data_IF_766123074281
#
_entry.id   IF_766123074281
#
_cell.length_a   1.000
_cell.length_b   1.000
_cell.length_c   1.000
_cell.angle_alpha   90.00
_cell.angle_beta   90.00
_cell.angle_gamma   90.00
#
_symmetry.space_group_name_H-M   'P 1'
#
loop_
_entity.id
_entity.type
_entity.pdbx_description
1 polymer ?
#
# COMPACT_ATOMS: atom_id res chain seq x y z
N UNK A 1 -15.08 5.73 27.86
CA UNK A 1 -14.07 5.05 26.70
C UNK A 1 -13.92 3.46 26.83
N UNK A 2 -13.99 2.52 26.31
CA UNK A 2 -13.88 0.98 26.89
C UNK A 2 -12.85 0.27 25.80
N UNK A 3 -11.68 -0.13 26.23
CA UNK A 3 -11.18 -0.80 25.52
C UNK A 3 -11.03 -2.22 24.43
N UNK A 4 -11.41 -2.17 23.15
CA UNK A 4 -11.78 -2.66 21.99
C UNK A 4 -10.31 -3.77 21.70
N UNK A 5 -9.18 -3.20 22.31
CA UNK A 5 -8.03 -4.51 21.73
C UNK A 5 -6.49 -3.20 22.22
N UNK A 6 -5.63 -4.07 22.20
CA UNK A 6 -3.97 -3.82 22.61
C UNK A 6 -3.07 -4.98 22.31
N UNK A 7 -1.92 -4.30 21.36
CA UNK A 7 -1.07 -5.14 21.35
C UNK A 7 -0.21 -4.36 19.79
N UNK A 8 0.98 -5.10 19.30
CA UNK A 8 1.43 -4.89 18.71
C UNK A 8 0.54 -4.54 17.24
N UNK A 9 0.86 -3.04 16.80
CA UNK A 9 0.08 -2.82 15.72
C UNK A 9 0.70 -3.49 14.38
N UNK A 10 -0.21 -4.15 13.25
CA UNK A 10 0.04 -3.95 11.67
C UNK A 10 -0.76 -3.04 11.02
N UNK A 11 -0.23 -2.91 9.97
CA UNK A 11 -1.13 -2.08 8.69
C UNK A 11 -2.68 -2.78 9.03
N UNK A 12 -3.91 -1.93 8.79
CA UNK A 12 -5.06 -2.74 9.01
C UNK A 12 -5.18 -4.06 7.77
N UNK A 13 -5.95 -4.82 7.96
CA UNK A 13 -6.66 -5.73 7.38
C UNK A 13 -7.50 -4.88 6.34
N UNK A 14 -7.68 -5.36 5.22
CA UNK A 14 -8.31 -4.51 4.28
C UNK A 14 -8.97 -5.62 3.06
N UNK A 15 -10.04 -5.77 3.13
CA UNK A 15 -10.51 -6.44 2.08
C UNK A 15 -12.03 -5.72 0.64
N UNK A 16 -12.33 -5.75 -0.04
CA UNK A 16 -13.13 -5.59 -0.95
C UNK A 16 -15.00 -6.44 -1.13
N UNK A 17 -15.46 -6.04 -0.19
CA UNK A 17 -17.34 -6.62 0.09
C UNK A 17 -17.55 -5.54 -0.98
N UNK A 18 -17.22 -6.06 -2.51
CA UNK A 18 -17.84 -4.80 -3.42
C UNK A 18 -19.24 -4.26 -3.04
N UNK A 19 -20.00 -3.20 -3.14
CA UNK A 19 -18.50 -1.86 -3.76
C UNK A 19 -17.68 -1.47 -2.54
N UNK A 20 -18.16 -1.68 -0.92
CA UNK A 20 -17.47 -1.06 -0.30
C UNK A 20 -16.12 -2.11 0.39
N UNK A 21 -15.47 -0.95 0.87
CA UNK A 21 -14.01 -1.51 1.09
C UNK A 21 -14.16 -1.63 2.72
N UNK A 22 -13.60 -2.92 3.35
CA UNK A 22 -13.67 -2.86 4.65
C UNK A 22 -12.45 -3.06 4.96
N UNK A 23 -11.92 -3.01 6.45
CA UNK A 23 -11.42 -2.70 7.56
C UNK A 23 -11.28 -3.38 8.84
N UNK A 24 -9.88 -3.82 9.17
CA UNK A 24 -10.22 -4.63 10.82
C UNK A 24 -8.40 -3.84 11.33
N UNK A 25 -8.62 -3.45 12.44
CA UNK A 25 -7.15 -3.19 13.18
C UNK A 25 -7.10 -4.14 13.33
N UNK A 26 -5.24 -4.20 13.43
CA UNK A 26 -4.44 -6.07 13.68
C UNK A 26 -3.76 -5.33 14.81
N UNK A 27 -4.21 -5.73 15.72
CA UNK A 27 -3.13 -5.49 17.12
C UNK A 27 -2.82 -6.97 17.69
N UNK A 28 -1.35 -7.50 17.72
CA UNK A 28 -1.03 -8.85 17.55
C UNK A 28 -2.27 -9.95 17.09
N UNK A 29 -2.88 -10.97 17.59
CA UNK A 29 -3.73 -11.41 17.68
C UNK A 29 -4.85 -11.85 17.60
N UNK A 30 -4.96 -10.08 17.84
CA UNK A 30 -6.20 -9.50 17.73
C UNK A 30 -6.67 -8.82 16.44
N UNK A 31 -8.21 -9.24 16.00
CA UNK A 31 -8.68 -8.79 14.58
C UNK A 31 -10.08 -7.65 15.75
N UNK A 32 -10.26 -6.13 14.44
CA UNK A 32 -11.16 -5.82 15.29
C UNK A 32 -12.17 -4.35 14.25
N UNK A 33 -13.13 -5.23 13.96
CA UNK A 33 -13.52 -4.14 12.79
C UNK A 33 -13.35 -2.53 12.74
N UNK A 34 -13.52 -1.70 11.71
CA UNK A 34 -13.36 -0.41 12.05
C UNK A 34 -14.51 0.30 11.72
N UNK A 35 -14.96 -0.23 10.51
CA UNK A 35 -16.26 0.39 9.60
C UNK A 35 -17.43 0.49 10.58
N UNK A 36 -17.68 -0.75 11.46
CA UNK A 36 -18.78 0.15 12.20
C UNK A 36 -18.54 1.27 13.38
N UNK A 37 -17.02 1.49 13.13
CA UNK A 37 -16.94 2.48 14.66
C UNK A 37 -16.64 3.78 14.17
N UNK A 38 -17.26 4.39 12.60
CA UNK A 38 -17.31 5.28 11.83
C UNK A 38 -18.61 5.83 12.45
N UNK A 39 -18.50 7.19 12.51
CA UNK A 39 -19.69 8.10 13.27
C UNK A 39 -19.75 8.33 15.02
N UNK A 40 -18.24 7.36 15.43
CA UNK A 40 -18.02 7.42 17.17
C UNK A 40 -16.64 7.64 17.42
N UNK A 41 -17.10 8.26 18.60
CA UNK A 41 -16.12 8.52 18.86
C UNK A 41 -14.74 7.38 19.19
N UNK A 42 -13.22 7.71 18.94
CA UNK A 42 -12.17 6.27 18.65
C UNK A 42 -11.18 7.28 19.44
N UNK A 43 -10.54 6.51 20.30
CA UNK A 43 -9.07 7.00 20.54
C UNK A 43 -7.58 6.24 20.58
N UNK A 44 -6.92 6.22 19.66
CA UNK A 44 -5.94 5.36 20.06
C UNK A 44 -4.74 5.97 20.53
N UNK A 45 -4.21 5.35 21.49
CA UNK A 45 -3.26 5.34 22.77
C UNK A 45 -2.09 4.38 22.09
N UNK A 46 -0.66 5.12 22.37
CA UNK A 46 0.82 4.91 22.34
C UNK A 46 1.22 4.33 23.61
N UNK A 47 1.33 2.83 23.77
CA UNK A 47 1.48 2.59 24.92
C UNK A 47 2.89 2.88 25.34
N UNK A 48 4.04 2.99 24.42
CA UNK A 48 5.86 3.88 25.06
C UNK A 48 6.32 2.77 24.54
N UNK A 49 6.17 1.58 23.40
CA UNK A 49 6.91 0.69 23.19
C UNK A 49 6.66 0.63 21.52
N UNK A 50 7.83 -0.12 20.51
CA UNK A 50 7.99 -0.31 19.77
C UNK A 50 8.72 -1.91 19.55
N UNK A 51 7.91 -2.66 19.17
CA UNK A 51 8.22 -4.06 19.00
C UNK A 51 8.58 -4.79 17.75
N UNK A 52 9.98 -4.85 17.32
CA UNK A 52 10.20 -4.97 16.01
C UNK A 52 9.37 -6.54 15.33
N UNK A 53 8.72 -6.26 14.22
CA UNK A 53 7.83 -6.83 13.31
C UNK A 53 8.25 -8.24 13.18
N UNK A 54 9.80 -8.42 12.84
CA UNK A 54 10.70 -9.63 12.95
C UNK A 54 10.92 -10.53 14.25
N UNK A 55 11.58 -9.25 14.64
CA UNK A 55 12.62 -10.26 15.38
C UNK A 55 12.06 -10.44 17.08
N UNK A 56 10.49 -8.94 17.36
CA UNK A 56 9.75 -8.90 18.72
C UNK A 56 11.10 -8.08 19.86
N UNK A 57 12.06 -8.41 19.55
CA UNK A 57 13.04 -6.97 20.00
C UNK A 57 12.71 -5.75 20.62
N UNK A 58 12.26 -4.43 21.51
CA UNK A 58 11.87 -3.72 21.37
C UNK A 58 13.27 -2.74 21.64
N UNK A 59 12.49 -1.73 20.72
CA UNK A 59 13.49 -0.92 19.85
C UNK A 59 12.96 0.78 19.97
N UNK A 60 13.49 1.46 19.65
CA UNK A 60 13.16 3.26 20.36
C UNK A 60 12.84 3.90 18.82
N UNK A 61 13.17 3.26 17.76
CA UNK A 61 12.20 3.70 16.25
C UNK A 61 11.94 2.66 15.63
N UNK A 62 10.84 2.49 14.54
CA UNK A 62 10.50 1.81 13.62
C UNK A 62 11.35 2.24 12.45
N UNK A 63 11.73 1.30 11.78
CA UNK A 63 12.54 1.54 10.75
C UNK A 63 11.81 0.75 9.20
N UNK A 64 11.71 0.89 8.26
CA UNK A 64 11.46 0.51 6.97
C UNK A 64 9.74 -0.44 7.65
N UNK A 65 8.89 0.29 8.13
CA UNK A 65 7.93 0.21 8.46
C UNK A 65 7.77 -0.96 9.59
N UNK A 66 8.64 -1.31 10.56
CA UNK A 66 8.41 -2.04 11.21
C UNK A 66 9.69 -2.68 12.00
N UNK A 67 10.92 -2.47 11.38
CA UNK A 67 11.86 -3.15 11.99
C UNK A 67 12.87 -2.01 13.01
N UNK A 68 13.41 -3.27 13.85
CA UNK A 68 15.08 -2.72 14.40
C UNK A 68 15.82 -2.23 13.82
N UNK A 69 16.91 -1.63 13.99
CA UNK A 69 18.30 -1.06 13.08
C UNK A 69 18.72 -2.39 12.53
N UNK A 70 19.00 -3.64 13.39
CA UNK A 70 19.99 -4.39 13.21
C UNK A 70 19.01 -5.23 12.09
N UNK A 71 17.54 -5.56 12.49
CA UNK A 71 16.66 -6.52 10.99
C UNK A 71 16.65 -6.06 10.10
N UNK A 72 16.72 -4.42 10.20
CA UNK A 72 16.49 -3.39 8.36
C UNK A 72 18.17 -3.66 7.73
N UNK A 73 19.07 -3.86 8.64
CA UNK A 73 20.15 -4.16 7.66
C UNK A 73 20.75 -5.68 7.47
N UNK A 74 20.20 -6.44 8.05
CA UNK A 74 20.11 -7.61 8.06
C UNK A 74 19.04 -8.41 6.78
N UNK A 75 17.90 -8.22 6.52
CA UNK A 75 16.73 -8.55 6.01
C UNK A 75 16.71 -7.97 4.27
N UNK A 76 16.51 -8.78 3.36
CA UNK A 76 16.25 -8.74 2.47
C UNK A 76 15.20 -7.93 1.85
N UNK A 77 13.94 -7.96 2.89
CA UNK A 77 12.97 -7.29 2.47
C UNK A 77 12.96 -5.79 2.78
N UNK A 78 14.15 -5.65 3.63
CA UNK A 78 14.33 -4.04 3.90
C UNK A 78 15.30 -3.45 2.86
N UNK A 79 15.33 -4.40 1.72
CA UNK A 79 16.78 -3.47 0.52
C UNK A 79 16.21 -2.47 -0.20
N UNK A 80 16.94 -1.74 -0.94
CA UNK A 80 16.78 -0.85 -1.53
C UNK A 80 15.82 -1.44 -2.61
N UNK A 81 16.34 -2.64 -3.29
CA UNK A 81 15.45 -3.26 -4.02
C UNK A 81 14.00 -3.60 -4.25
N UNK A 82 13.29 -3.26 -3.25
CA UNK A 82 11.69 -3.25 -2.28
C UNK A 82 11.14 -2.21 -2.96
N UNK A 83 11.87 -0.83 -2.91
CA UNK A 83 11.38 -0.11 -3.52
C UNK A 83 12.00 0.48 -4.79
N UNK A 84 13.03 -0.68 -5.52
CA UNK A 84 13.57 -0.12 -6.79
C UNK A 84 13.20 -1.60 -7.35
N UNK A 85 12.54 -2.18 -7.44
CA UNK A 85 12.51 -3.28 -8.02
C UNK A 85 13.30 -3.81 -9.29
N UNK A 86 13.49 -3.00 -10.06
CA UNK A 86 14.20 -3.12 -11.75
C UNK A 86 16.26 -3.30 -11.00
N UNK A 87 16.77 -2.40 -9.70
CA UNK A 87 17.25 -2.84 -8.75
C UNK A 87 17.92 -4.18 -8.25
N UNK A 88 16.90 -5.81 -8.66
CA UNK A 88 17.19 -6.01 -8.27
C UNK A 88 17.90 -7.38 -7.50
N UNK A 89 18.34 -7.53 -6.24
CA UNK A 89 19.45 -7.83 -5.39
C UNK A 89 20.10 -9.54 -6.15
N UNK A 90 18.26 -9.96 -6.09
CA UNK A 90 18.39 -11.20 -6.31
C UNK A 90 18.73 -11.65 -7.85
N UNK A 91 18.94 -10.94 -8.96
CA UNK A 91 19.05 -11.33 -10.07
C UNK A 91 20.37 -10.80 -9.98
N UNK A 92 20.89 -9.56 -9.68
CA UNK A 92 22.51 -9.34 -9.65
C UNK A 92 23.08 -10.33 -9.04
N UNK A 93 22.89 -11.41 -8.15
CA UNK A 93 23.54 -12.55 -7.06
C UNK A 93 23.81 -12.17 -6.10
N UNK A 94 23.39 -10.66 -5.29
CA UNK A 94 23.68 -10.44 -4.14
C UNK A 94 22.75 -10.41 -3.33
N UNK A 95 21.58 -11.11 -3.30
CA UNK A 95 20.60 -10.77 -2.37
C UNK A 95 21.33 -11.38 -0.54
N UNK A 96 20.96 -10.66 0.24
CA UNK A 96 21.06 -11.14 1.85
C UNK A 96 20.48 -12.56 2.02
N UNK A 97 18.86 -12.42 1.41
CA UNK A 97 18.28 -14.00 1.44
C UNK A 97 18.30 -14.51 0.42
N UNK A 98 18.94 -15.65 -0.20
CA UNK A 98 18.41 -16.11 -1.89
C UNK A 98 17.41 -16.96 -1.82
N UNK A 99 17.37 -17.69 -0.63
CA UNK A 99 16.06 -18.18 -0.74
C UNK A 99 14.57 -17.81 -0.44
N UNK A 100 14.66 -16.60 0.10
CA UNK A 100 13.52 -15.58 0.31
C UNK A 100 13.57 -14.55 -1.71
N UNK A 101 14.47 -14.38 -1.51
CA UNK A 101 14.24 -13.69 -2.85
C UNK A 101 13.60 -14.56 -4.50
N UNK A 102 14.05 -15.73 -4.00
CA UNK A 102 12.86 -16.60 -5.11
C UNK A 102 11.61 -16.87 -4.83
N UNK A 103 11.22 -16.69 -3.45
CA UNK A 103 9.68 -17.08 -3.21
C UNK A 103 9.51 -15.22 -3.52
N UNK A 104 9.73 -14.59 -3.08
CA UNK A 104 9.35 -13.17 -3.39
C UNK A 104 9.09 -12.39 -4.81
N UNK A 105 10.61 -12.25 -5.66
CA UNK A 105 11.06 -12.28 -6.57
C UNK A 105 10.99 -12.99 -7.42
N UNK A 106 10.95 -14.05 -7.64
CA UNK A 106 10.63 -15.04 -8.86
C UNK A 106 9.05 -15.84 -8.47
N UNK A 107 8.28 -14.71 -8.83
CA UNK A 107 6.77 -15.30 -8.89
C UNK A 107 6.15 -14.29 -9.77
N UNK A 108 4.86 -14.27 -9.91
CA UNK A 108 4.02 -13.69 -11.34
C UNK A 108 3.43 -12.23 -10.27
N UNK A 109 3.97 -11.04 -11.17
CA UNK A 109 3.72 -9.96 -11.06
C UNK A 109 2.81 -9.31 -11.75
N UNK A 110 2.41 -8.31 -11.26
CA UNK A 110 1.56 -7.52 -12.05
C UNK A 110 1.45 -5.86 -12.38
N UNK A 111 1.51 -5.53 -13.23
CA UNK A 111 1.43 -4.01 -13.68
C UNK A 111 0.18 -3.72 -14.13
N UNK A 112 -0.27 -2.72 -12.92
CA UNK A 112 -1.53 -1.63 -13.03
C UNK A 112 -1.58 -0.41 -13.35
N UNK A 113 -2.70 0.04 -13.31
CA UNK A 113 -3.13 1.64 -13.49
C UNK A 113 -3.57 1.61 -12.22
N UNK A 114 -4.08 2.91 -11.57
CA UNK A 114 -4.75 3.20 -10.60
C UNK A 114 -4.90 4.67 -9.95
N UNK A 115 -5.58 4.85 -10.21
CA UNK A 115 -6.35 6.53 -9.88
C UNK A 115 -7.16 6.35 -8.36
N UNK A 116 -6.00 7.12 -7.70
CA UNK A 116 -6.23 7.48 -5.74
C UNK A 116 -6.41 9.33 -6.19
N UNK A 117 -6.05 9.92 -6.61
CA UNK A 117 -6.05 11.19 -6.88
C UNK A 117 -5.03 11.93 -8.38
N UNK A 118 -5.55 10.90 -8.99
CA UNK A 118 -4.93 11.03 -10.64
C UNK A 118 -4.68 9.39 -10.58
N UNK A 119 -3.96 9.29 -12.21
CA UNK A 119 -3.57 7.93 -12.57
C UNK A 119 -2.06 7.66 -12.13
N UNK A 120 -1.71 6.63 -11.52
CA UNK A 120 -0.30 6.25 -11.63
C UNK A 120 0.02 4.73 -12.08
N UNK A 121 1.17 4.77 -12.54
CA UNK A 121 1.33 2.89 -12.78
C UNK A 121 1.76 2.35 -11.48
N UNK A 122 1.56 1.16 -11.62
CA UNK A 122 2.32 0.95 -9.90
C UNK A 122 2.12 -0.86 -10.06
N UNK A 123 3.08 -1.64 -9.46
CA UNK A 123 3.51 -3.17 -9.54
C UNK A 123 2.92 -3.71 -8.15
N UNK A 124 2.77 -4.85 -7.98
CA UNK A 124 2.67 -6.04 -7.25
C UNK A 124 2.56 -7.37 -7.77
N UNK A 125 2.71 -8.59 -6.47
CA UNK A 125 2.28 -9.51 -7.03
C UNK A 125 0.89 -10.03 -7.27
N UNK A 126 1.04 -10.87 -7.95
CA UNK A 126 -0.66 -11.39 -8.27
C UNK A 126 -1.31 -11.68 -6.96
N UNK A 127 -1.23 -11.67 -6.44
CA UNK A 127 -1.69 -12.78 -4.93
C UNK A 127 -2.09 -11.70 -4.13
N UNK A 128 -1.50 -10.40 -4.19
CA UNK A 128 -1.82 -9.42 -3.83
C UNK A 128 -2.97 -8.42 -3.56
N UNK A 129 -3.20 -8.73 -5.37
CA UNK A 129 -4.52 -7.98 -5.50
C UNK A 129 -6.18 -8.34 -4.93
N UNK A 130 -6.76 -7.62 -4.76
CA UNK A 130 -7.20 -6.39 -5.19
C UNK A 130 -6.20 -5.16 -3.61
N UNK A 131 -6.00 -6.56 -2.59
CA UNK A 131 -5.20 -5.76 -1.36
C UNK A 131 -4.68 -4.51 -1.33
N UNK A 132 -3.43 -4.62 -2.59
CA UNK A 132 -2.51 -3.48 -2.79
C UNK A 132 -3.51 -2.25 -2.98
N UNK A 133 -3.77 -2.02 -3.87
CA UNK A 133 -5.07 -0.98 -4.22
C UNK A 133 -5.55 -0.38 -3.04
N UNK A 134 -6.68 -1.43 -2.46
CA UNK A 134 -6.79 -0.67 -0.92
C UNK A 134 -5.98 -0.07 -0.65
N UNK A 135 -5.13 -1.17 0.02
CA UNK A 135 -3.89 0.27 0.76
C UNK A 135 -3.65 1.15 0.32
N UNK A 136 -3.59 1.60 -0.94
CA UNK A 136 -2.89 2.99 -1.86
C UNK A 136 -4.65 4.14 -1.81
N UNK A 137 -5.73 3.62 -1.15
CA UNK A 137 -6.78 4.44 -0.87
C UNK A 137 -6.82 4.42 -2.79
N UNK A 138 -6.80 3.23 -4.29
CA UNK A 138 -7.37 3.71 -5.61
C UNK A 138 -8.92 3.76 -5.23
N UNK A 139 -9.40 4.18 -5.84
CA UNK A 139 -11.06 4.53 -6.21
C UNK A 139 -11.33 3.45 -7.92
N UNK A 140 -10.22 3.39 -8.69
CA UNK A 140 -10.21 2.54 -9.74
C UNK A 140 -8.95 1.92 -10.07
N UNK A 141 -8.95 0.65 -9.89
CA UNK A 141 -7.66 -0.01 -10.71
C UNK A 141 -7.74 -1.04 -11.96
N UNK A 142 -6.92 -1.23 -12.76
CA UNK A 142 -6.58 -2.05 -13.84
C UNK A 142 -5.65 -2.43 -14.08
N UNK A 143 -5.67 -3.80 -14.10
CA UNK A 143 -4.32 -4.96 -14.56
C UNK A 143 -4.23 -4.86 -15.81
N UNK A 144 -2.83 -3.82 -16.41
CA UNK A 144 -2.60 -4.21 -17.53
C UNK A 144 -1.84 -5.01 -17.94
N UNK A 145 -0.59 -6.01 -17.36
CA UNK A 145 0.16 -6.55 -17.84
C UNK A 145 0.28 -7.86 -16.36
N UNK A 146 1.00 -8.84 -17.27
CA UNK A 146 1.21 -9.88 -16.29
C UNK A 146 2.61 -9.91 -16.46
N UNK A 147 3.32 -9.84 -15.65
CA UNK A 147 5.23 -10.45 -15.73
C UNK A 147 5.38 -11.46 -14.86
N UNK A 148 6.51 -12.09 -14.97
CA UNK A 148 6.88 -12.93 -14.51
C UNK A 148 7.88 -13.17 -13.26
N UNK A 149 8.81 -12.07 -13.40
CA UNK A 149 9.44 -11.54 -12.19
C UNK A 149 8.83 -10.33 -11.34
N UNK A 150 9.34 -10.24 -10.64
CA UNK A 150 9.65 -8.86 -9.54
C UNK A 150 10.58 -7.52 -10.47
N UNK A 151 11.71 -7.86 -10.76
CA UNK A 151 12.45 -7.05 -11.99
C UNK A 151 11.77 -6.88 -13.11
N UNK A 152 11.09 -7.27 -14.00
CA UNK A 152 10.66 -7.42 -15.15
C UNK A 152 9.37 -6.41 -14.79
N UNK A 153 8.66 -6.36 -13.64
CA UNK A 153 7.77 -5.77 -13.39
C UNK A 153 8.43 -4.15 -12.84
N UNK A 154 9.58 -3.58 -12.45
CA UNK A 154 9.97 -2.86 -12.35
C UNK A 154 10.25 -2.34 -13.67
N UNK A 155 11.01 -2.65 -14.36
CA UNK A 155 11.61 -2.43 -15.37
C UNK A 155 10.45 -1.97 -16.59
N UNK A 156 9.42 -2.37 -16.58
CA UNK A 156 7.67 -2.44 -16.93
C UNK A 156 7.23 -1.32 -16.31
N UNK A 157 7.31 -0.81 -15.01
CA UNK A 157 7.10 0.41 -14.49
C UNK A 157 7.90 1.52 -14.74
N UNK A 158 9.15 1.07 -14.89
CA UNK A 158 9.97 2.19 -15.29
C UNK A 158 9.74 2.95 -16.47
N UNK A 159 9.38 1.88 -17.91
CA UNK A 159 9.02 2.32 -19.23
C UNK A 159 7.47 3.06 -19.15
N UNK A 160 6.82 2.94 -18.18
CA UNK A 160 5.57 3.02 -18.68
C UNK A 160 5.05 4.55 -18.03
N UNK A 161 6.09 4.74 -16.41
CA UNK A 161 5.44 6.16 -15.66
C UNK A 161 6.36 6.98 -16.39
N UNK A 162 7.15 6.77 -17.59
CA UNK A 162 7.34 8.27 -18.10
C UNK A 162 5.97 8.91 -18.97
N UNK A 163 5.42 8.65 -19.28
CA UNK A 163 3.88 8.95 -19.49
C UNK A 163 2.90 9.22 -18.88
N UNK A 164 3.48 8.85 -17.35
CA UNK A 164 1.94 9.14 -16.49
C UNK A 164 2.48 10.21 -15.35
N UNK A 165 2.45 11.07 -15.68
CA UNK A 165 2.41 12.27 -14.01
C UNK A 165 2.28 12.02 -12.93
N UNK A 166 3.52 11.99 -12.21
CA UNK A 166 3.25 11.17 -10.67
C UNK A 166 3.02 12.27 -10.21
N UNK A 167 1.75 12.53 -9.77
CA UNK A 167 1.01 13.66 -9.00
C UNK A 167 0.36 13.16 -8.02
N UNK A 168 0.74 11.69 -7.15
CA UNK A 168 0.99 11.14 -5.93
C UNK A 168 1.08 11.77 -4.64
N UNK A 169 -0.22 12.89 -4.50
CA UNK A 169 0.23 14.05 -3.13
C UNK A 169 -0.90 13.15 -2.21
N UNK A 170 -0.23 12.48 -1.59
CA UNK A 170 -1.10 12.01 -0.04
C UNK A 170 -2.13 12.29 0.61
N UNK A 171 -2.22 14.09 0.30
CA UNK A 171 -3.15 14.86 0.73
C UNK A 171 -4.37 14.97 -0.31
N UNK A 172 -3.96 15.32 -1.31
CA UNK A 172 -4.76 14.93 -2.15
C UNK A 172 -5.77 13.94 -1.95
N UNK A 173 -5.18 12.74 -2.01
CA UNK A 173 -6.05 11.32 -1.51
C UNK A 173 -7.05 11.56 -0.42
N UNK A 174 -7.15 12.31 0.48
CA UNK A 174 -8.01 12.67 2.05
C UNK A 174 -8.66 14.23 1.58
N UNK A 175 -8.91 14.78 0.76
CA UNK A 175 -9.19 15.92 0.23
C UNK A 175 -10.89 15.75 -0.44
N UNK A 176 -10.59 14.17 -1.15
CA UNK A 176 -12.17 13.34 -2.13
C UNK A 176 -12.27 12.77 -2.67
N UNK A 177 -13.15 11.87 -3.28
CA UNK A 177 -13.03 11.46 -4.25
C UNK A 177 -12.15 11.78 -5.82
N UNK A 178 -11.82 10.59 -6.31
CA UNK A 178 -10.79 10.99 -7.45
C UNK A 178 -11.83 11.16 -8.54
N UNK A 179 -12.06 11.92 -9.58
CA UNK A 179 -12.77 12.01 -10.76
C UNK A 179 -12.78 10.53 -11.43
N UNK A 180 -13.65 9.99 -12.07
CA UNK A 180 -13.32 8.94 -12.50
C UNK A 180 -13.15 8.89 -13.95
N UNK A 181 -11.71 8.10 -14.80
CA UNK A 181 -11.04 8.06 -15.69
C UNK A 181 -11.83 6.76 -16.42
N UNK A 182 -11.23 6.60 -17.73
CA UNK A 182 -11.19 5.56 -18.48
C UNK A 182 -9.99 5.13 -18.63
N UNK A 183 -9.66 4.14 -17.67
CA UNK A 183 -8.41 3.59 -17.76
C UNK A 183 -8.17 2.80 -18.53
N UNK A 184 -9.10 1.99 -18.97
CA UNK A 184 -8.88 1.31 -20.73
C UNK A 184 -8.55 2.18 -21.69
N UNK A 185 -8.68 3.65 -21.95
CA UNK A 185 -8.51 4.48 -22.64
C UNK A 185 -6.39 5.09 -22.66
N UNK A 186 -7.02 5.20 -21.57
CA UNK A 186 -5.37 5.53 -20.82
C UNK A 186 -4.41 4.53 -20.52
N UNK A 187 -4.93 3.16 -20.81
CA UNK A 187 -4.03 2.00 -21.00
C UNK A 187 -3.38 2.20 -22.75
N UNK A 188 -4.30 1.97 -23.36
CA UNK A 188 -4.03 1.98 -24.82
C UNK A 188 -3.08 3.17 -25.29
N UNK A 189 -3.51 4.41 -25.06
CA UNK A 189 -2.20 5.38 -25.29
C UNK A 189 -1.28 5.32 -24.15
N UNK A 190 -0.69 5.04 -22.72
CA UNK A 190 0.60 4.56 -22.79
C UNK A 190 0.82 3.26 -23.59
N UNK A 191 0.23 2.58 -23.98
CA UNK A 191 1.03 1.35 -24.53
C UNK A 191 1.49 1.40 -26.07
N UNK A 192 1.04 2.48 -26.78
CA UNK A 192 1.29 2.99 -28.06
C UNK A 192 2.47 3.74 -27.90
N UNK A 193 2.53 4.87 -27.18
CA UNK A 193 3.75 5.89 -26.79
C UNK A 193 4.82 5.32 -26.01
N UNK A 194 4.53 3.83 -25.43
CA UNK A 194 5.77 3.04 -24.94
C UNK A 194 6.14 1.69 -25.89
N UNK A 195 5.38 1.61 -27.10
CA UNK A 195 5.37 0.47 -27.90
C UNK A 195 7.09 0.05 -27.83
N UNK A 196 7.55 0.63 -28.41
CA UNK A 196 9.39 0.22 -28.82
C UNK A 196 9.91 -0.10 -27.24
N UNK A 197 9.66 0.58 -26.35
CA UNK A 197 10.17 0.24 -25.02
C UNK A 197 9.14 -1.63 -24.22
N UNK A 198 8.19 -1.54 -24.70
CA UNK A 198 7.95 -2.68 -24.25
C UNK A 198 8.30 -3.95 -25.20
N UNK A 199 8.25 -3.60 -27.03
CA UNK A 199 9.02 -4.84 -27.54
C UNK A 199 10.55 -5.03 -27.62
N UNK A 200 11.43 -4.10 -26.90
CA UNK A 200 12.29 -4.08 -26.44
C UNK A 200 13.01 -4.90 -24.74
N UNK A 201 11.65 -4.95 -24.30
CA UNK A 201 11.85 -5.84 -22.60
C UNK A 201 11.25 -7.31 -23.63
N UNK A 202 10.11 -7.48 -23.96
CA UNK A 202 9.45 -8.88 -24.56
C UNK A 202 10.51 -9.49 -25.37
N UNK A 203 11.84 -8.52 -26.33
CA UNK A 203 12.49 -9.36 -26.97
C UNK A 203 13.79 -9.60 -26.09
N UNK A 204 14.10 -9.29 -25.15
CA UNK A 204 15.04 -9.21 -24.12
C UNK A 204 14.76 -10.59 -23.31
N UNK A 205 13.49 -10.42 -22.25
CA UNK A 205 12.78 -11.69 -21.40
C UNK A 205 11.78 -12.61 -22.13
N UNK A 206 11.44 -12.26 -23.50
CA UNK A 206 10.68 -13.42 -24.20
C UNK A 206 8.68 -12.77 -23.50
N UNK A 207 7.89 -13.21 -24.75
CA UNK A 207 7.05 -12.61 -24.94
C UNK A 207 5.87 -13.31 -23.77
N UNK A 208 6.03 -14.75 -23.34
CA UNK A 208 5.66 -15.49 -22.05
C UNK A 208 6.32 -14.73 -20.61
N UNK A 209 7.36 -13.70 -20.72
CA UNK A 209 7.48 -13.17 -19.46
C UNK A 209 7.32 -12.18 -19.23
N UNK A 210 6.85 -10.92 -19.98
CA UNK A 210 5.53 -9.82 -20.40
C UNK A 210 4.48 -10.01 -21.14
N UNK A 211 3.34 -10.17 -21.00
CA UNK A 211 1.88 -10.56 -20.96
C UNK A 211 1.21 -9.69 -21.18
N UNK A 212 0.59 -8.79 -22.12
CA UNK A 212 -0.45 -7.36 -21.50
C UNK A 212 -1.68 -8.49 -21.80
N UNK A 213 -2.42 -7.52 -20.93
CA UNK A 213 -4.18 -8.03 -20.32
C UNK A 213 -5.31 -7.25 -20.78
N UNK A 214 -5.34 -7.64 -22.19
CA UNK A 214 -6.58 -7.17 -22.75
C UNK A 214 -7.69 -7.09 -22.32
N UNK A 215 -8.17 -7.71 -22.01
CA UNK A 215 -9.29 -8.27 -20.94
C UNK A 215 -9.78 -8.00 -19.78
N UNK A 216 -8.85 -7.51 -19.39
CA UNK A 216 -8.89 -7.06 -17.61
C UNK A 216 -9.39 -5.85 -17.61
N UNK A 217 -10.62 -6.33 -16.34
CA UNK A 217 -12.23 -5.62 -16.27
C UNK A 217 -11.41 -4.30 -15.05
N UNK A 218 -12.05 -3.14 -15.64
CA UNK A 218 -11.33 -1.81 -14.17
C UNK A 218 -12.15 -2.41 -13.04
N UNK A 219 -11.45 -2.33 -11.77
CA UNK A 219 -12.16 -2.65 -10.25
C UNK A 219 -12.76 -1.62 -10.37
N UNK A 220 -13.88 -1.44 -9.58
CA UNK A 220 -14.37 0.06 -8.82
C UNK A 220 -14.61 0.03 -6.81
N UNK A 221 -13.67 1.12 -6.42
CA UNK A 221 -13.62 0.43 -5.03
C UNK A 221 -14.32 1.49 -4.45
N UNK A 222 -15.15 1.66 -3.28
CA UNK A 222 -15.92 3.05 -2.98
C UNK A 222 -15.68 2.51 -1.13
N UNK A 223 -14.92 3.87 -1.00
CA UNK A 223 -14.15 4.23 0.71
C UNK A 223 -15.55 3.89 1.88
N UNK A 224 -15.48 4.26 2.71
CA UNK A 224 -16.33 4.17 4.05
C UNK A 224 -15.94 5.66 4.12
N UNK A 225 -16.25 6.90 3.85
CA UNK A 225 -15.66 8.02 4.33
C UNK A 225 -17.26 9.17 4.61
N UNK A 226 -17.33 8.90 5.34
CA UNK A 226 -18.82 10.52 5.57
C UNK A 226 -18.54 11.59 5.53
N UNK A 227 -17.31 12.08 5.65
CA UNK A 227 -16.92 13.98 5.46
C UNK A 227 -15.18 13.95 5.57
N UNK A 228 -14.88 14.20 4.46
CA UNK A 228 -13.41 14.92 4.19
C UNK A 228 -13.52 15.91 5.09
N UNK A 229 -11.82 16.18 5.78
CA UNK A 229 -11.23 16.88 6.35
C UNK A 229 -10.90 18.47 5.47
N UNK A 230 -12.18 19.64 5.50
CA UNK A 230 -11.87 20.70 4.79
C UNK A 230 -10.31 21.31 5.14
N UNK A 231 -9.04 21.21 6.29
CA UNK A 231 -7.90 20.88 6.60
C UNK A 231 -7.63 19.48 7.00
N UNK A 232 -5.65 19.07 6.66
CA UNK A 232 -5.44 18.06 6.81
C UNK A 232 -4.81 17.98 7.86
N UNK A 233 -4.53 18.03 8.67
CA UNK A 233 -3.89 17.87 9.98
C UNK A 233 -3.67 16.31 10.49
N UNK A 234 -1.75 15.98 10.34
CA UNK A 234 -1.75 14.76 10.38
C UNK A 234 -1.10 14.21 12.19
N UNK A 235 -2.05 13.35 13.03
CA UNK A 235 -1.88 12.59 13.85
C UNK A 235 0.10 12.32 14.34
N UNK A 236 0.38 12.83 15.42
CA UNK A 236 2.02 12.34 15.42
C UNK A 236 2.32 11.63 16.96
N UNK A 237 2.11 10.61 16.85
CA UNK A 237 2.20 9.78 18.38
C UNK A 237 3.49 9.88 19.21
N UNK A 238 4.21 10.23 18.09
CA UNK A 238 5.77 10.40 18.89
C UNK A 238 6.05 11.69 19.48
N UNK A 239 5.14 12.59 19.70
CA UNK A 239 5.32 14.03 19.58
C UNK A 239 3.94 14.23 20.51
N UNK A 240 2.14 13.57 20.26
CA UNK A 240 1.42 13.58 21.76
C UNK A 240 1.19 11.95 21.13
N UNK A 241 0.89 11.04 22.20
CA UNK A 241 0.92 9.68 22.26
C UNK A 241 -0.72 9.01 22.01
N UNK A 242 -1.76 10.56 21.77
CA UNK A 242 -3.24 10.20 22.15
C UNK A 242 -3.56 10.13 20.24
N UNK A 243 -4.08 10.12 19.53
CA UNK A 243 -4.97 10.35 18.48
C UNK A 243 -6.59 9.84 18.70
N UNK A 244 -7.43 10.97 18.78
CA UNK A 244 -8.20 11.13 19.54
C UNK A 244 -9.71 11.52 18.54
N UNK A 245 -10.71 11.31 18.20
CA UNK A 245 -12.20 12.24 17.70
C UNK A 245 -13.26 11.34 17.28
N UNK A 246 -13.76 11.87 16.36
CA UNK A 246 -14.94 11.22 15.47
C UNK A 246 -14.15 10.32 14.55
N UNK A 247 -14.63 9.30 14.27
CA UNK A 247 -14.14 8.60 12.98
C UNK A 247 -14.91 9.00 12.11
N UNK A 248 -14.40 10.05 11.48
CA UNK A 248 -15.06 10.75 9.81
C UNK A 248 -15.31 9.43 9.07
N UNK A 249 -13.92 8.56 8.81
CA UNK A 249 -13.63 8.00 7.68
C UNK A 249 -12.67 6.65 7.87
N UNK A 250 -12.81 6.03 6.91
CA UNK A 250 -11.48 5.39 6.11
C UNK A 250 -10.79 5.30 4.77
N UNK A 251 -9.74 5.34 4.45
CA UNK A 251 -9.53 5.22 3.19
C UNK A 251 -7.91 5.05 2.69
N UNK A 252 -7.90 4.27 2.18
CA UNK A 252 -6.10 3.78 2.03
C UNK A 252 -6.09 3.04 3.52
N UNK A 253 -4.83 3.42 3.79
CA UNK A 253 -4.53 3.33 5.61
C UNK A 253 -4.19 4.17 6.07
N UNK A 254 -5.60 5.41 6.39
CA UNK A 254 -5.78 6.41 6.92
C UNK A 254 -7.12 6.48 7.56
N UNK A 255 -7.31 6.53 8.83
CA UNK A 255 -8.47 6.99 9.53
C UNK A 255 -8.44 8.60 9.32
N UNK A 256 -9.90 8.87 8.96
CA UNK A 256 -9.76 10.24 8.85
C UNK A 256 -11.07 10.68 10.38
N UNK A 257 -10.47 11.72 11.64
CA UNK A 257 -11.24 11.71 12.17
C UNK A 257 -11.99 13.81 12.12
N UNK A 258 -12.50 14.44 12.69
CA UNK A 258 -13.03 15.53 13.01
C UNK A 258 -11.78 16.58 12.98
N UNK A 259 -11.22 15.85 14.24
CA UNK A 259 -9.86 16.37 14.96
C UNK A 259 -8.16 16.29 13.72
N UNK A 260 -8.44 15.48 12.84
CA UNK A 260 -6.92 15.06 12.31
C UNK A 260 -7.59 13.67 11.42
N UNK A 261 -5.89 13.41 10.80
CA UNK A 261 -5.63 12.15 10.50
C UNK A 261 -4.40 11.30 10.72
N UNK A 262 -4.39 9.84 11.15
CA UNK A 262 -3.45 9.65 11.16
C UNK A 262 -3.62 7.88 9.65
N UNK A 263 -2.18 8.09 9.74
CA UNK A 263 -1.55 6.66 9.19
C UNK A 263 -1.47 5.72 9.88
N UNK A 264 -1.98 4.57 9.50
CA UNK A 264 -2.32 3.12 10.51
C UNK A 264 -1.12 2.61 10.15
N UNK A 265 -0.42 2.59 8.53
CA UNK A 265 0.81 2.02 8.28
C UNK A 265 2.14 2.60 8.81
N UNK A 266 2.26 3.90 9.33
CA UNK A 266 3.34 4.33 9.48
C UNK A 266 4.07 4.26 11.34
N UNK A 267 2.90 3.45 11.93
CA UNK A 267 2.87 2.71 13.31
C UNK A 267 2.81 1.40 13.35
N UNK A 268 3.23 0.53 12.11
CA UNK A 268 3.52 -0.53 12.32
C UNK A 268 4.36 -1.04 13.44
N UNK A 269 4.40 -2.04 14.45
CA UNK A 269 5.40 -2.47 15.14
C UNK A 269 5.01 -1.82 16.60
N UNK A 270 4.05 -0.44 16.40
CA UNK A 270 4.07 0.62 17.98
C UNK A 270 2.69 -0.26 18.74
N UNK A 271 3.19 -0.43 20.17
CA UNK A 271 2.24 -0.83 21.31
C UNK A 271 0.77 0.38 21.33
N UNK A 272 0.42 -0.31 20.74
CA UNK A 272 -1.08 0.72 21.13
C UNK A 272 -2.21 0.25 22.02
N UNK A 273 -3.01 1.01 22.24
CA UNK A 273 -4.52 0.33 22.82
C UNK A 273 -5.34 1.46 21.77
N UNK A 274 -6.67 0.81 21.38
CA UNK A 274 -7.24 1.08 21.03
C UNK A 274 -8.84 1.20 21.79
N UNK A 275 -9.26 2.21 21.86
CA UNK A 275 -10.67 2.73 22.46
C UNK A 275 -11.81 2.86 22.27
N UNK A 276 -13.07 2.87 22.74
CA UNK A 276 -14.35 3.36 22.24
C UNK A 276 -15.19 4.15 23.54
#
# INVERSE_FOLDING_TARGET
MIELARGSLSKMAVSLQAPVVQYSFRLDDTQVPVNPLIGQRLRLEYLGAIHCSHCGKRTKTSFSQGYCYPCMTKLAQCDVCIMAPEKCHYDAGTCREPSWGEQFCMTDHVVYLANSSGIKVGITRATQLPTRWLDQGASQALPIMRVATRQQSGLVEDVLRSQVPDRTNWRALLKGDAEVLDLPAIREQIFDACADGLRELQGRFGLQAIQPLPDAEVVQMKYPVEAYPKKIVSFNLDKDPVAEGTLLGIKGQYLIFDTGVINIRKYTAYQLAVLQ
#
